data_IF_811848500266
#
_entry.id   IF_811848500266
#
_cell.length_a   1.000
_cell.length_b   1.000
_cell.length_c   1.000
_cell.angle_alpha   90.00
_cell.angle_beta   90.00
_cell.angle_gamma   90.00
#
_symmetry.space_group_name_H-M   'P 1'
#
loop_
_entity.id
_entity.type
_entity.pdbx_description
1 polymer ?
#
# COMPACT_ATOMS: atom_id res chain seq x y z
N UNK A 1 12.54 -11.98 21.69
CA UNK A 1 11.67 -12.16 20.92
C UNK A 1 10.37 -11.69 20.79
N UNK A 2 10.69 -10.24 19.87
CA UNK A 2 9.62 -9.33 19.31
C UNK A 2 8.91 -9.48 18.48
N UNK A 3 7.54 -10.21 19.13
CA UNK A 3 6.29 -10.08 18.38
C UNK A 3 6.05 -8.63 17.46
N UNK A 4 6.52 -8.26 16.25
CA UNK A 4 6.67 -7.57 15.21
C UNK A 4 5.09 -7.69 14.95
N UNK A 5 4.38 -6.52 15.47
CA UNK A 5 2.83 -6.07 15.46
C UNK A 5 3.17 -5.63 13.75
N UNK A 6 2.87 -6.70 13.02
CA UNK A 6 2.87 -6.36 11.10
C UNK A 6 1.18 -5.88 11.08
N UNK A 7 1.47 -4.95 10.28
CA UNK A 7 0.10 -4.05 9.67
C UNK A 7 -0.66 -5.15 8.65
N UNK A 8 -1.44 -5.32 8.68
CA UNK A 8 -2.63 -6.31 7.55
C UNK A 8 -2.69 -5.26 6.28
N UNK A 9 -3.43 -5.49 5.47
CA UNK A 9 -3.17 -5.07 4.11
C UNK A 9 -4.50 -5.77 3.51
N UNK A 10 -5.43 -5.64 3.28
CA UNK A 10 -6.74 -5.99 2.83
C UNK A 10 -7.02 -5.34 1.63
N UNK A 11 -7.87 -5.80 0.51
CA UNK A 11 -8.42 -5.51 -0.37
C UNK A 11 -9.82 -4.39 -0.49
N UNK A 12 -10.29 -3.84 -0.84
CA UNK A 12 -11.49 -3.15 -0.89
C UNK A 12 -12.99 -4.29 -1.57
N UNK A 13 -12.48 -4.72 -2.25
CA UNK A 13 -12.74 -5.84 -3.17
C UNK A 13 -11.87 -6.67 -3.88
N UNK A 14 -12.42 -7.99 -4.47
CA UNK A 14 -11.85 -8.68 -5.58
C UNK A 14 -11.25 -7.62 -6.86
N UNK A 15 -12.42 -7.02 -7.48
CA UNK A 15 -11.85 -6.08 -8.53
C UNK A 15 -10.89 -5.31 -7.86
N UNK A 16 -10.69 -4.79 -7.06
CA UNK A 16 -9.76 -3.79 -6.42
C UNK A 16 -8.35 -4.44 -6.61
N UNK A 17 -8.70 -5.83 -6.13
CA UNK A 17 -7.54 -6.95 -6.07
C UNK A 17 -6.49 -6.80 -7.55
N UNK A 18 -8.12 -7.65 -7.98
CA UNK A 18 -7.65 -7.87 -10.01
C UNK A 18 -7.11 -7.07 -10.99
N UNK A 19 -7.29 -5.27 -10.34
CA UNK A 19 -7.23 -4.12 -11.29
C UNK A 19 -5.24 -4.02 -10.47
N UNK A 20 -5.04 -3.94 -9.11
CA UNK A 20 -3.46 -3.92 -8.71
C UNK A 20 -2.49 -5.51 -9.62
N UNK A 21 -3.42 -6.35 -9.16
CA UNK A 21 -2.42 -7.44 -9.87
C UNK A 21 -2.67 -7.77 -11.41
N UNK A 22 -3.14 -6.72 -12.11
CA UNK A 22 -3.37 -6.08 -13.29
C UNK A 22 -1.79 -5.09 -14.12
N UNK A 23 -1.05 -4.44 -12.78
CA UNK A 23 -0.80 -3.79 -13.01
C UNK A 23 0.48 -4.16 -13.80
N UNK A 24 1.32 -3.39 -14.82
CA UNK A 24 2.38 -3.98 -15.68
C UNK A 24 3.58 -4.21 -14.70
N UNK A 25 4.32 -5.09 -15.21
CA UNK A 25 5.36 -5.95 -14.50
C UNK A 25 6.48 -5.04 -13.33
N UNK A 26 6.84 -3.78 -13.91
CA UNK A 26 7.54 -3.11 -13.21
C UNK A 26 6.77 -2.22 -12.10
N UNK A 27 5.75 -1.63 -11.94
CA UNK A 27 4.80 -1.10 -11.40
C UNK A 27 3.95 -2.50 -10.36
N UNK A 28 4.13 -3.65 -10.89
CA UNK A 28 3.34 -4.59 -9.62
C UNK A 28 4.70 -4.90 -8.68
N UNK A 29 6.05 -5.18 -9.49
CA UNK A 29 7.29 -5.54 -8.67
C UNK A 29 7.22 -4.37 -7.58
N UNK A 30 6.77 -2.90 -7.59
CA UNK A 30 7.25 -1.75 -6.79
C UNK A 30 5.79 -1.60 -5.81
N UNK A 31 4.69 -1.79 -6.50
CA UNK A 31 3.82 -2.05 -5.34
C UNK A 31 3.94 -3.33 -4.26
N UNK A 32 4.47 -4.76 -4.64
CA UNK A 32 4.88 -5.69 -3.51
C UNK A 32 6.23 -5.13 -2.78
N UNK A 33 6.87 -4.18 -3.19
CA UNK A 33 8.13 -3.87 -2.57
C UNK A 33 7.20 -2.98 -1.56
N UNK A 34 6.61 -1.97 -1.87
CA UNK A 34 6.17 -1.32 -1.01
C UNK A 34 5.16 -1.60 0.15
N UNK A 35 4.69 -2.91 -0.24
CA UNK A 35 3.39 -3.64 0.59
C UNK A 35 3.97 -3.85 1.75
N UNK A 36 4.72 -4.47 1.22
CA UNK A 36 5.84 -5.38 2.05
C UNK A 36 6.53 -4.32 3.36
N UNK A 37 7.40 -3.81 2.76
CA UNK A 37 7.33 -2.76 3.65
C UNK A 37 6.46 -1.80 4.19
N UNK A 38 5.41 -1.70 4.04
CA UNK A 38 3.95 -1.30 4.81
C UNK A 38 3.81 -2.26 5.63
N UNK A 39 3.76 -3.60 5.78
CA UNK A 39 3.72 -4.59 6.75
C UNK A 39 4.29 -4.92 7.77
N UNK A 40 5.68 -3.64 7.88
CA UNK A 40 6.26 -3.61 9.17
C UNK A 40 6.59 -2.50 9.52
N UNK A 41 6.39 -1.35 8.57
CA UNK A 41 6.73 0.00 8.88
C UNK A 41 5.75 1.27 9.23
N UNK A 42 4.15 0.74 8.82
CA UNK A 42 3.26 0.90 8.67
C UNK A 42 2.75 1.62 7.08
N UNK A 43 1.90 2.42 6.78
CA UNK A 43 1.45 3.17 5.30
C UNK A 43 2.38 4.30 4.72
N UNK A 44 3.18 5.10 5.38
CA UNK A 44 3.35 6.17 5.46
C UNK A 44 4.92 6.01 5.73
N UNK A 45 5.80 5.33 4.39
CA UNK A 45 6.84 5.19 4.18
C UNK A 45 7.78 6.84 3.60
N UNK A 46 6.99 7.91 3.31
CA UNK A 46 7.77 8.90 3.20
C UNK A 46 7.52 9.27 1.94
N UNK A 47 8.11 10.37 0.98
CA UNK A 47 7.99 10.86 0.20
C UNK A 47 9.57 10.42 -0.43
N UNK A 48 9.74 9.77 -1.63
CA UNK A 48 8.73 9.97 -2.53
C UNK A 48 8.18 9.33 -2.93
N UNK A 49 7.54 7.66 -1.84
CA UNK A 49 7.30 6.51 -2.00
C UNK A 49 6.08 6.71 -1.89
N UNK A 50 5.15 7.55 -0.70
CA UNK A 50 4.03 7.43 -0.28
C UNK A 50 3.94 8.92 0.05
N UNK A 51 2.54 9.15 0.10
CA UNK A 51 1.85 10.63 0.56
C UNK A 51 0.69 10.09 1.79
N UNK A 52 0.76 11.07 2.32
CA UNK A 52 -0.42 11.10 3.74
C UNK A 52 -1.63 12.14 3.08
N UNK A 53 -2.47 11.91 2.59
CA UNK A 53 -3.62 12.52 2.64
C UNK A 53 -5.01 13.26 3.51
N UNK A 54 -4.48 13.07 4.85
CA UNK A 54 -5.06 12.95 6.33
C UNK A 54 -6.34 11.73 6.36
N UNK A 55 -6.99 12.07 7.68
CA UNK A 55 -8.10 11.13 8.18
C UNK A 55 -7.37 9.45 7.63
N UNK A 56 -5.90 9.36 7.65
CA UNK A 56 -5.38 7.61 7.53
C UNK A 56 -5.67 7.28 6.04
N UNK A 57 -5.87 8.21 5.14
CA UNK A 57 -5.86 8.42 3.58
C UNK A 57 -4.29 8.11 3.44
N UNK A 58 -3.46 7.08 2.59
CA UNK A 58 -2.04 7.84 2.14
C UNK A 58 -2.45 6.87 0.26
N UNK A 59 -1.74 7.86 0.01
CA UNK A 59 -1.25 7.61 -1.48
C UNK A 59 0.27 6.71 -1.63
N UNK A 60 -0.15 5.57 -2.44
CA UNK A 60 1.27 5.01 -3.11
C UNK A 60 1.53 4.80 -4.05
N UNK A 61 1.89 5.86 -4.40
CA UNK A 61 3.32 6.53 -5.32
C UNK A 61 4.31 5.43 -6.47
N UNK A 62 3.60 4.63 -7.56
CA UNK A 62 4.06 3.58 -8.27
C UNK A 62 5.12 4.69 -9.29
N UNK A 63 6.39 3.89 -9.36
CA UNK A 63 6.90 4.35 -10.90
C UNK A 63 8.05 3.27 -11.44
N UNK A 64 7.25 2.93 -12.39
CA UNK A 64 8.07 1.83 -13.28
C UNK A 64 8.15 2.31 -14.77
N UNK A 65 8.77 1.50 -15.32
CA UNK A 65 9.16 1.68 -17.43
C UNK A 65 8.00 1.90 -18.04
N UNK A 66 6.83 1.60 -17.38
CA UNK A 66 5.92 1.58 -17.92
C UNK A 66 5.14 3.37 -17.62
N UNK A 67 5.37 3.74 -16.73
CA UNK A 67 4.96 5.03 -16.15
C UNK A 67 4.79 4.85 -15.20
N UNK A 68 4.02 5.85 -15.16
CA UNK A 68 3.31 6.17 -13.20
C UNK A 68 1.62 5.50 -12.83
N UNK A 69 1.81 4.58 -11.73
CA UNK A 69 0.54 4.41 -10.98
C UNK A 69 0.35 4.73 -10.03
N UNK A 70 -0.94 4.87 -9.13
CA UNK A 70 -1.32 5.35 -7.63
C UNK A 70 -2.18 4.15 -7.52
N UNK A 71 -1.36 4.01 -5.69
CA UNK A 71 -2.89 3.06 -5.08
C UNK A 71 -3.31 3.71 -4.20
N UNK A 72 -4.28 3.82 -3.60
CA UNK A 72 -4.52 4.40 -2.12
C UNK A 72 -4.75 3.28 -1.32
N UNK A 73 -4.63 4.15 -0.15
CA UNK A 73 -4.78 2.95 1.50
C UNK A 73 -5.28 3.37 2.83
N UNK A 74 -6.20 2.74 2.93
CA UNK A 74 -7.01 3.42 4.17
C UNK A 74 -6.88 2.68 5.12
N UNK A 75 -6.56 3.64 6.27
CA UNK A 75 -6.44 2.76 7.81
C UNK A 75 -7.08 2.92 8.59
N UNK A 76 -8.48 1.39 8.56
CA UNK A 76 -9.33 1.27 9.57
C UNK A 76 -9.55 1.56 10.44
N UNK A 77 -9.94 2.41 11.40
CA UNK A 77 -10.24 3.56 11.80
C UNK A 77 -10.49 2.35 13.28
N UNK A 78 -11.12 1.34 13.29
CA UNK A 78 -11.46 -0.15 14.11
C UNK A 78 -10.32 -0.87 14.44
N UNK A 79 -9.33 -1.11 13.65
CA UNK A 79 -8.11 -1.77 13.60
C UNK A 79 -6.90 -1.37 13.56
N UNK A 80 -6.04 -1.12 15.00
CA UNK A 80 -4.93 -0.58 14.63
C UNK A 80 -3.64 -0.77 13.79
N UNK A 81 -3.81 -1.73 13.01
CA UNK A 81 -3.02 -2.52 12.32
C UNK A 81 -3.51 -3.05 11.02
N UNK A 82 -4.09 -2.35 10.64
CA UNK A 82 -5.08 -2.51 9.12
C UNK A 82 -5.17 -1.62 8.46
N UNK A 83 -4.79 -2.11 6.98
CA UNK A 83 -5.16 -1.03 5.98
C UNK A 83 -5.75 -1.80 4.98
N UNK A 84 -6.83 -0.94 4.21
CA UNK A 84 -7.27 -1.16 3.13
C UNK A 84 -7.17 -0.50 1.92
N UNK A 85 -6.71 -1.45 0.63
CA UNK A 85 -5.96 -0.75 -0.56
C UNK A 85 -7.37 -0.92 -1.45
#
# INVERSE_FOLDING_TARGET
>A
MFTLMNYIIEYYSDEVEAEILSLPETLQARYIRYTEKMRIYGANLGSPHTEAFGDGLFEIRLKGSEGIGRVFLLHAKRKANHYVA
#
